data_IF_697579042178
#
_entry.id   IF_697579042178
#
_cell.length_a   1.000
_cell.length_b   1.000
_cell.length_c   1.000
_cell.angle_alpha   90.00
_cell.angle_beta   90.00
_cell.angle_gamma   90.00
#
_symmetry.space_group_name_H-M   'P 1'
#
loop_
_entity.id
_entity.type
_entity.pdbx_description
1 polymer ?
#
# COMPACT_ATOMS: atom_id res chain seq x y z
N UNK A 1 12.97 40.84 4.92
CA UNK A 1 13.33 39.07 4.48
C UNK A 1 12.12 39.44 3.31
N UNK A 2 12.92 38.92 2.18
CA UNK A 2 12.69 38.71 0.44
C UNK A 2 11.66 37.11 1.13
N UNK A 3 10.70 36.95 0.75
CA UNK A 3 10.07 35.52 0.69
C UNK A 3 10.20 35.20 -0.45
N UNK A 4 11.06 33.99 -1.00
CA UNK A 4 11.10 33.27 -2.09
C UNK A 4 10.09 33.19 -2.62
N UNK A 5 9.42 33.48 -3.93
CA UNK A 5 8.61 32.68 -4.76
C UNK A 5 9.29 31.67 -5.20
N UNK A 6 8.68 30.12 -4.41
CA UNK A 6 8.60 28.65 -5.18
C UNK A 6 8.18 28.59 -6.52
N UNK A 7 8.48 28.93 -7.28
CA UNK A 7 8.22 28.60 -8.71
C UNK A 7 7.54 27.11 -8.95
N UNK A 8 6.18 26.92 -9.33
CA UNK A 8 5.57 25.87 -9.34
C UNK A 8 6.75 24.60 -10.07
N UNK A 9 6.66 23.90 -9.91
CA UNK A 9 7.42 22.45 -10.76
C UNK A 9 6.57 22.49 -11.88
N UNK A 10 6.84 23.15 -13.06
CA UNK A 10 6.40 22.44 -14.97
C UNK A 10 6.38 20.84 -14.78
N UNK A 11 5.93 19.97 -13.71
CA UNK A 11 5.77 18.42 -14.13
C UNK A 11 4.70 18.31 -14.64
N UNK A 12 4.01 17.90 -15.83
CA UNK A 12 3.21 17.11 -16.21
C UNK A 12 3.25 15.70 -15.31
N UNK A 13 2.14 15.78 -14.18
CA UNK A 13 1.88 14.47 -13.41
C UNK A 13 1.46 13.30 -14.07
N UNK A 14 0.93 13.24 -15.62
CA UNK A 14 -0.01 12.38 -16.06
C UNK A 14 1.42 11.35 -16.41
N UNK A 15 2.26 12.24 -17.20
CA UNK A 15 4.07 11.94 -17.82
C UNK A 15 4.80 11.33 -16.54
N UNK A 16 5.02 11.90 -15.76
CA UNK A 16 5.68 11.85 -14.38
C UNK A 16 4.76 10.20 -13.58
N UNK A 17 3.78 10.00 -12.86
CA UNK A 17 3.55 9.21 -13.06
C UNK A 17 3.03 8.07 -13.78
N UNK A 18 3.13 7.75 -15.02
CA UNK A 18 2.99 7.12 -16.58
C UNK A 18 1.26 6.84 -16.05
N UNK A 19 0.48 7.34 -15.79
CA UNK A 19 -0.92 7.10 -15.69
C UNK A 19 -1.36 8.06 -17.16
N UNK A 20 -2.75 7.48 -18.26
CA UNK A 20 -3.28 8.24 -18.92
C UNK A 20 -4.86 8.49 -18.19
N UNK A 21 -5.53 9.65 -18.42
CA UNK A 21 -6.82 9.67 -18.53
C UNK A 21 -7.63 9.50 -19.84
N UNK A 22 -8.59 8.49 -19.90
CA UNK A 22 -9.57 7.66 -20.89
C UNK A 22 -10.24 9.13 -21.05
N UNK A 23 -10.94 8.82 -22.00
CA UNK A 23 -11.99 9.87 -22.58
C UNK A 23 -13.55 9.36 -21.48
N UNK A 24 -13.48 8.71 -20.90
CA UNK A 24 -14.77 8.24 -20.11
C UNK A 24 -14.49 8.70 -19.08
N UNK A 25 -13.34 9.32 -18.39
CA UNK A 25 -13.30 10.09 -16.98
C UNK A 25 -12.25 8.58 -16.09
N UNK A 26 -12.19 7.22 -16.84
CA UNK A 26 -11.20 6.07 -16.05
C UNK A 26 -9.78 6.72 -16.16
N UNK A 27 -9.05 6.11 -15.67
CA UNK A 27 -6.97 6.36 -15.39
C UNK A 27 -6.79 5.17 -15.33
N UNK A 28 -5.60 5.04 -16.68
CA UNK A 28 -5.07 3.52 -17.32
C UNK A 28 -4.03 3.66 -16.33
N UNK A 29 -2.66 3.12 -15.75
CA UNK A 29 -2.14 2.96 -15.02
C UNK A 29 -0.68 1.55 -15.98
N UNK A 30 -0.16 2.78 -16.94
CA UNK A 30 0.60 1.90 -17.50
C UNK A 30 2.55 1.80 -16.55
N UNK A 31 2.44 1.70 -15.10
CA UNK A 31 3.29 1.78 -14.05
C UNK A 31 3.01 0.10 -14.16
N UNK A 32 3.78 -0.86 -14.27
CA UNK A 32 4.01 -2.03 -13.48
C UNK A 32 5.34 -1.84 -12.17
N UNK A 33 4.50 -2.36 -10.75
CA UNK A 33 5.61 -2.64 -10.03
C UNK A 33 6.25 -3.61 -9.73
N UNK A 34 7.08 -4.72 -9.38
CA UNK A 34 7.35 -5.89 -9.15
C UNK A 34 6.35 -6.04 -7.70
N UNK A 35 6.07 -7.30 -7.64
CA UNK A 35 5.06 -8.24 -6.28
C UNK A 35 5.74 -8.99 -5.90
N UNK A 36 5.79 -9.12 -4.85
CA UNK A 36 6.27 -10.03 -4.20
C UNK A 36 5.34 -11.11 -3.21
N UNK A 37 5.14 -12.26 -3.12
CA UNK A 37 4.95 -13.58 -2.68
C UNK A 37 4.86 -13.14 -1.58
N UNK A 38 3.48 -13.83 -0.77
CA UNK A 38 3.58 -14.34 1.04
C UNK A 38 4.31 -15.22 0.64
N UNK A 39 4.54 -15.41 2.27
CA UNK A 39 5.66 -16.17 2.40
C UNK A 39 5.13 -16.53 4.30
N UNK A 40 4.13 -17.71 3.90
CA UNK A 40 3.62 -18.06 5.28
C UNK A 40 4.28 -18.87 6.49
N UNK A 41 5.58 -19.86 6.21
CA UNK A 41 6.12 -20.50 6.34
C UNK A 41 7.89 -19.85 6.06
N UNK A 42 8.96 -20.68 7.37
CA UNK A 42 9.50 -20.16 7.14
C UNK A 42 10.83 -21.03 5.99
N UNK A 43 10.93 -20.22 4.99
CA UNK A 43 11.91 -21.36 3.53
C UNK A 43 13.45 -20.75 3.49
N UNK A 44 14.08 -20.27 4.94
CA UNK A 44 15.30 -19.96 4.76
C UNK A 44 15.71 -19.20 6.22
N UNK A 45 17.13 -19.80 7.02
CA UNK A 45 17.40 -19.72 8.11
C UNK A 45 17.36 -17.44 8.38
N UNK A 46 17.95 -17.05 7.25
CA UNK A 46 17.80 -15.64 7.45
C UNK A 46 16.36 -15.14 7.74
N UNK A 47 15.62 -15.98 7.07
CA UNK A 47 13.69 -15.15 7.03
C UNK A 47 13.17 -14.60 8.83
N UNK A 48 13.30 -13.44 8.86
CA UNK A 48 12.85 -12.49 9.79
C UNK A 48 11.31 -12.42 10.02
N UNK A 49 10.89 -12.40 8.95
CA UNK A 49 9.49 -12.30 8.99
C UNK A 49 8.50 -13.24 7.93
N UNK A 50 7.16 -13.57 8.97
CA UNK A 50 6.30 -14.72 8.12
C UNK A 50 5.58 -13.59 7.52
N UNK A 51 4.50 -13.67 5.93
CA UNK A 51 3.45 -12.65 5.58
C UNK A 51 2.18 -13.76 5.24
N UNK A 52 1.40 -13.54 4.98
CA UNK A 52 0.21 -13.95 4.63
C UNK A 52 -1.03 -13.01 4.16
N UNK A 53 -1.72 -13.03 2.70
CA UNK A 53 -2.60 -12.68 2.18
C UNK A 53 -3.99 -13.27 2.90
N UNK A 54 -4.77 -12.35 3.63
CA UNK A 54 -5.96 -12.39 4.09
C UNK A 54 -7.02 -12.18 3.24
N UNK A 55 -8.06 -12.54 2.45
CA UNK A 55 -9.36 -12.05 1.76
C UNK A 55 -10.11 -10.75 2.94
N UNK A 56 -10.41 -9.81 2.30
CA UNK A 56 -10.99 -8.90 3.15
C UNK A 56 -12.43 -8.86 2.80
N UNK A 57 -12.44 -8.66 1.25
CA UNK A 57 -14.00 -8.39 0.77
C UNK A 57 -13.99 -8.84 -0.74
N UNK A 58 -14.37 -10.37 -0.66
CA UNK A 58 -14.51 -11.20 -2.24
C UNK A 58 -15.42 -9.86 -3.52
N UNK A 59 -16.49 -9.66 -2.86
CA UNK A 59 -16.88 -8.64 -4.16
C UNK A 59 -16.10 -7.48 -4.03
N UNK A 60 -15.25 -6.96 -3.60
CA UNK A 60 -14.34 -5.80 -4.14
C UNK A 60 -12.95 -6.20 -4.49
N UNK A 61 -12.34 -7.35 -4.69
CA UNK A 61 -11.51 -8.15 -5.05
C UNK A 61 -10.09 -7.17 -3.93
N UNK A 62 -10.63 -6.98 -2.47
CA UNK A 62 -9.82 -6.39 -1.50
C UNK A 62 -8.88 -7.15 -0.17
N UNK A 63 -7.98 -7.23 0.08
CA UNK A 63 -7.20 -8.35 0.58
C UNK A 63 -6.40 -7.42 1.84
N UNK A 64 -5.82 -7.72 2.59
CA UNK A 64 -4.54 -7.30 3.46
C UNK A 64 -4.11 -8.57 3.41
N UNK A 65 -2.56 -7.65 3.46
CA UNK A 65 -0.97 -8.67 4.04
C UNK A 65 -1.23 -8.40 5.49
N UNK A 66 -0.93 -9.97 5.97
CA UNK A 66 -0.55 -9.83 7.93
C UNK A 66 0.92 -10.19 7.87
N UNK A 67 1.49 -9.30 8.27
CA UNK A 67 2.95 -9.27 8.94
C UNK A 67 2.66 -10.38 10.33
N UNK A 68 4.11 -10.87 10.55
CA UNK A 68 4.26 -11.37 11.82
C UNK A 68 5.89 -11.93 11.62
N UNK A 69 6.74 -11.54 13.34
CA UNK A 69 8.42 -11.41 13.35
C UNK A 69 8.09 -13.52 13.69
N UNK A 70 8.66 -13.94 12.89
CA UNK A 70 9.50 -15.42 12.98
C UNK A 70 9.45 -15.67 14.51
N UNK A 71 10.42 -14.47 15.51
CA UNK A 71 10.87 -14.82 16.90
C UNK A 71 9.36 -14.15 17.29
N UNK A 72 8.27 -14.57 17.94
CA UNK A 72 7.13 -14.18 18.59
C UNK A 72 7.55 -13.61 19.95
N UNK A 73 7.32 -12.04 20.20
CA UNK A 73 6.95 -11.41 21.35
C UNK A 73 6.45 -12.03 22.23
N UNK A 74 6.66 -12.08 23.28
CA UNK A 74 6.26 -12.62 24.84
C UNK A 74 4.95 -11.60 25.13
N UNK A 75 4.29 -11.73 25.93
CA UNK A 75 3.09 -11.06 26.23
C UNK A 75 2.40 -9.78 25.57
N UNK A 76 1.55 -8.90 25.86
CA UNK A 76 0.84 -8.06 25.34
C UNK A 76 1.57 -7.36 24.24
N UNK A 77 1.39 -7.02 22.93
CA UNK A 77 1.66 -6.44 21.69
C UNK A 77 1.07 -5.77 21.13
N UNK A 78 1.18 -4.79 20.30
CA UNK A 78 0.55 -3.57 19.60
C UNK A 78 0.10 -4.50 18.09
N UNK A 79 -0.88 -3.79 17.62
CA UNK A 79 -1.13 -4.34 16.47
C UNK A 79 -0.91 -3.22 15.54
N UNK A 80 -0.04 -2.87 14.07
CA UNK A 80 -0.02 -1.78 13.47
C UNK A 80 -1.10 -2.17 12.29
N UNK A 81 -1.40 -1.10 11.86
CA UNK A 81 -2.70 -1.30 10.65
C UNK A 81 -1.75 0.06 9.51
N UNK A 82 -1.48 -0.77 8.88
CA UNK A 82 -0.39 -0.18 7.45
C UNK A 82 -1.60 0.31 6.26
N UNK A 83 -1.72 1.71 6.26
CA UNK A 83 -2.17 1.99 4.71
C UNK A 83 -0.76 2.64 3.81
N UNK A 84 -0.53 1.68 2.40
CA UNK A 84 0.36 1.96 1.35
C UNK A 84 0.11 3.19 0.72
N UNK A 85 1.17 4.25 0.22
CA UNK A 85 0.94 5.53 -0.39
C UNK A 85 0.25 5.31 -1.57
N UNK A 86 1.12 5.88 -2.45
CA UNK A 86 0.34 5.98 -4.03
C UNK A 86 -0.77 6.90 -4.36
N UNK A 87 -1.30 7.62 -3.69
CA UNK A 87 -2.17 8.54 -4.00
C UNK A 87 -3.61 7.97 -4.26
N UNK A 88 -3.72 6.86 -3.91
CA UNK A 88 -5.13 6.38 -3.88
C UNK A 88 -4.99 5.64 -5.67
N UNK A 89 -4.67 5.80 -6.34
CA UNK A 89 -4.26 5.78 -7.89
C UNK A 89 -3.23 4.73 -8.06
N UNK A 90 -2.09 4.16 -7.01
CA UNK A 90 -1.54 2.85 -7.67
C UNK A 90 -0.84 2.26 -5.87
N UNK A 91 -0.17 1.34 -6.70
CA UNK A 91 0.50 0.56 -5.61
C UNK A 91 -0.24 -0.82 -4.96
N UNK A 92 -0.04 -1.60 -4.24
CA UNK A 92 -0.94 -2.85 -3.80
C UNK A 92 0.22 -3.16 -2.26
N UNK A 93 -0.31 -3.53 -1.04
CA UNK A 93 -0.09 -4.60 -0.46
C UNK A 93 1.39 -5.74 -1.13
N UNK A 94 0.94 -5.91 -1.93
CA UNK A 94 1.99 -7.16 -2.56
C UNK A 94 3.53 -6.48 -3.19
N UNK A 95 3.26 -4.90 -3.12
CA UNK A 95 4.29 -4.66 -3.92
C UNK A 95 5.51 -4.50 -3.41
N UNK A 96 6.58 -4.85 -3.93
CA UNK A 96 7.78 -5.13 -3.83
C UNK A 96 8.26 -4.58 -2.41
N UNK A 97 8.54 -3.02 -2.68
CA UNK A 97 8.97 -2.10 -1.52
C UNK A 97 7.89 -2.03 -0.47
N UNK A 98 6.52 -1.96 -0.83
CA UNK A 98 5.51 -1.77 0.05
C UNK A 98 6.31 -2.98 1.24
N UNK A 99 5.90 -4.50 0.32
CA UNK A 99 6.44 -5.80 1.06
C UNK A 99 7.57 -5.31 2.06
N UNK A 100 8.80 -4.76 1.43
CA UNK A 100 9.72 -5.11 2.13
C UNK A 100 9.79 -4.39 3.43
N UNK A 101 9.33 -2.99 3.50
CA UNK A 101 9.36 -2.09 4.41
C UNK A 101 8.09 -2.54 5.29
N UNK A 102 6.94 -3.19 5.20
CA UNK A 102 6.46 -3.51 6.13
C UNK A 102 7.12 -5.00 6.75
N UNK A 103 7.58 -5.88 6.20
CA UNK A 103 8.89 -6.89 6.56
C UNK A 103 9.44 -6.79 7.86
N UNK A 104 10.27 -5.02 7.31
CA UNK A 104 11.03 -5.02 8.26
C UNK A 104 10.99 -4.11 9.46
N UNK A 105 9.74 -3.50 9.26
CA UNK A 105 8.53 -3.35 10.42
C UNK A 105 8.53 -4.36 11.50
N UNK A 106 7.72 -5.60 10.86
CA UNK A 106 7.59 -6.89 11.60
C UNK A 106 8.24 -6.98 12.11
N UNK A 107 9.93 -7.36 11.90
CA UNK A 107 11.25 -8.10 12.21
C UNK A 107 11.99 -7.16 13.34
N UNK A 108 11.86 -5.63 13.11
CA UNK A 108 12.37 -5.47 14.21
C UNK A 108 11.81 -3.84 15.67
N UNK A 109 10.25 -4.11 15.29
CA UNK A 109 9.37 -3.96 16.30
C UNK A 109 8.63 -5.01 17.57
N UNK A 110 8.60 -4.61 18.58
CA UNK A 110 7.79 -5.41 19.29
C UNK A 110 6.22 -5.38 18.94
N UNK A 111 5.92 -6.20 17.95
CA UNK A 111 4.83 -6.11 17.06
C UNK A 111 4.13 -7.68 17.37
N UNK A 112 3.29 -7.63 17.52
CA UNK A 112 2.47 -9.27 17.36
C UNK A 112 2.41 -9.33 15.38
N UNK A 113 2.03 -8.12 15.21
CA UNK A 113 1.68 -8.02 13.41
C UNK A 113 1.63 -6.95 13.05
N UNK A 114 1.93 -6.89 12.05
CA UNK A 114 1.55 -5.48 10.81
C UNK A 114 0.48 -6.16 9.82
N UNK A 115 -0.57 -5.28 9.69
CA UNK A 115 -1.45 -5.56 8.58
C UNK A 115 -1.26 -4.29 7.19
N UNK A 116 -0.88 -4.46 6.10
CA UNK A 116 -1.41 -3.58 4.49
C UNK A 116 -2.12 -3.68 4.18
N UNK A 117 -3.52 -2.77 3.72
CA UNK A 117 -4.51 -3.38 3.46
C UNK A 117 -4.45 -3.09 2.22
N UNK A 118 -5.14 -3.64 1.08
CA UNK A 118 -5.56 -3.41 -0.37
C UNK A 118 -6.76 -2.09 -0.09
N UNK A 119 -6.51 -1.06 -0.52
CA UNK A 119 -7.45 -0.05 -0.90
C UNK A 119 -8.54 -0.67 -2.09
N UNK A 120 -9.49 -0.85 -2.58
CA UNK A 120 -10.64 -0.79 -3.26
C UNK A 120 -9.99 0.18 -4.48
N UNK A 121 -9.26 -0.27 -5.60
CA UNK A 121 -8.68 0.69 -6.71
C UNK A 121 -9.91 0.34 -7.43
N UNK A 122 -11.12 1.08 -7.38
CA UNK A 122 -12.59 0.79 -8.63
C UNK A 122 -11.50 0.53 -9.87
N UNK A 123 -11.58 -0.17 -10.53
CA UNK A 123 -11.49 -0.78 -11.75
C UNK A 123 -11.89 0.62 -12.96
N UNK A 124 -12.78 0.85 -12.40
CA UNK A 124 -12.95 2.40 -12.74
C UNK A 124 -13.19 3.42 -11.70
N UNK A 125 -11.53 3.93 -11.45
CA UNK A 125 -11.95 5.43 -10.59
C UNK A 125 -12.39 6.57 -11.76
N UNK A 126 -13.97 6.61 -11.69
CA UNK A 126 -14.56 7.73 -12.05
C UNK A 126 -14.43 8.78 -11.13
N UNK A 127 -14.36 9.83 -11.66
CA UNK A 127 -13.57 11.02 -10.27
C UNK A 127 -14.39 11.31 -9.25
N UNK A 128 -15.52 11.17 -9.31
CA UNK A 128 -16.28 11.08 -8.30
C UNK A 128 -16.16 10.35 -7.24
N UNK A 129 -15.69 8.95 -7.20
CA UNK A 129 -15.52 8.05 -6.30
C UNK A 129 -14.42 7.95 -5.36
N UNK A 130 -13.11 8.22 -6.16
CA UNK A 130 -11.88 8.49 -5.71
C UNK A 130 -11.78 9.84 -5.13
N UNK A 131 -12.41 10.63 -5.25
CA UNK A 131 -12.93 11.94 -4.18
C UNK A 131 -13.61 11.43 -3.35
N UNK A 132 -14.65 10.85 -3.30
CA UNK A 132 -15.21 9.84 -2.06
C UNK A 132 -14.72 9.32 -0.97
N UNK A 133 -13.34 8.72 -1.04
CA UNK A 133 -12.45 8.19 -0.32
C UNK A 133 -11.71 8.87 0.61
N UNK A 134 -11.30 10.04 -0.08
CA UNK A 134 -11.10 11.16 0.78
C UNK A 134 -11.68 11.70 1.42
N UNK A 135 -12.86 11.85 1.50
CA UNK A 135 -14.32 12.35 2.42
C UNK A 135 -14.37 12.29 3.59
N UNK A 136 -14.51 10.81 3.68
CA UNK A 136 -14.47 9.57 4.88
C UNK A 136 -13.66 9.20 5.82
N UNK A 137 -12.22 9.67 5.06
CA UNK A 137 -11.22 9.69 6.52
C UNK A 137 -10.60 10.93 7.10
N UNK A 138 -11.32 11.97 6.57
CA UNK A 138 -10.96 13.41 6.97
C UNK A 138 -12.57 14.11 7.77
N UNK A 139 -12.87 13.36 8.42
CA UNK A 139 -14.00 14.25 9.07
C UNK A 139 -13.34 13.76 10.41
#
# INVERSE_FOLDING_TARGET
MVAATLEPSNIDPYRFLKITMNSDGSLTRSNSFPSSQATPQVTTDSQLTLSKDIPLNANNNTFLRLYRPVLTPTGQVPIIIYFHGGGFIGLSPTTSFIHLTCSNISAHSPTFGMLTVQRASGHTCHSSKCARISRTYYK
#
